data_IF_521537238013
#
_entry.id   IF_521537238013
#
_cell.length_a   1.000
_cell.length_b   1.000
_cell.length_c   1.000
_cell.angle_alpha   90.00
_cell.angle_beta   90.00
_cell.angle_gamma   90.00
#
_symmetry.space_group_name_H-M   'P 1'
#
loop_
_entity.id
_entity.type
_entity.pdbx_description
1 polymer ?
#
# COMPACT_ATOMS: atom_id res chain seq x y z
N UNK A 1 17.47 2.54 12.57
CA UNK A 1 16.65 3.96 11.56
C UNK A 1 17.31 3.85 10.19
N UNK A 2 16.69 3.27 9.19
CA UNK A 2 16.91 3.44 8.07
C UNK A 2 17.23 4.50 7.55
N UNK A 3 17.73 5.69 7.92
CA UNK A 3 17.34 7.17 7.81
C UNK A 3 16.31 7.94 6.52
N UNK A 4 16.80 8.83 5.79
CA UNK A 4 15.65 9.18 4.96
C UNK A 4 15.41 8.50 3.81
N UNK A 5 14.48 8.28 3.35
CA UNK A 5 14.36 7.21 2.05
C UNK A 5 13.31 8.16 1.08
N UNK A 6 13.85 8.34 -0.20
CA UNK A 6 13.27 9.03 -1.02
C UNK A 6 12.88 8.09 -2.56
N UNK A 7 11.42 8.40 -2.97
CA UNK A 7 11.29 7.73 -4.73
C UNK A 7 12.43 8.11 -5.76
N UNK A 8 12.55 7.39 -6.66
CA UNK A 8 12.95 7.74 -7.81
C UNK A 8 12.75 9.81 -8.46
N UNK A 9 11.41 10.55 -7.51
CA UNK A 9 11.44 11.55 -8.22
C UNK A 9 12.25 12.64 -7.30
N UNK A 10 13.15 12.11 -5.85
CA UNK A 10 13.22 12.53 -5.13
C UNK A 10 12.11 13.21 -3.83
N UNK A 11 11.22 12.46 -3.57
CA UNK A 11 10.20 12.93 -3.00
C UNK A 11 10.62 11.91 -1.69
N UNK A 12 10.23 12.53 -0.24
CA UNK A 12 10.48 11.57 1.07
C UNK A 12 9.17 10.74 1.00
N UNK A 13 9.36 9.57 1.62
CA UNK A 13 8.79 8.66 2.02
C UNK A 13 8.79 8.77 3.52
N UNK A 14 7.43 9.04 4.34
CA UNK A 14 7.53 9.52 5.40
C UNK A 14 7.71 7.88 6.36
N UNK A 15 7.97 7.90 7.33
CA UNK A 15 8.09 6.19 8.24
C UNK A 15 8.22 6.47 9.98
N UNK A 16 7.10 5.35 9.96
CA UNK A 16 6.96 4.37 11.46
C UNK A 16 8.47 3.90 11.40
N UNK A 17 9.62 3.45 11.89
CA UNK A 17 9.97 2.05 12.63
C UNK A 17 9.89 1.68 13.93
N UNK A 18 9.32 0.25 14.21
CA UNK A 18 8.86 -0.30 15.40
C UNK A 18 10.08 -1.56 15.14
N UNK A 19 11.49 -1.09 16.25
CA UNK A 19 12.26 -2.09 16.17
C UNK A 19 11.95 -3.61 16.28
N UNK A 20 11.18 -4.14 17.18
CA UNK A 20 10.63 -5.33 17.54
C UNK A 20 12.23 -6.01 18.57
N UNK A 21 12.49 -7.21 18.20
CA UNK A 21 13.39 -7.81 18.67
C UNK A 21 14.84 -7.60 17.91
N UNK A 22 16.20 -7.49 18.47
CA UNK A 22 17.28 -6.91 18.75
C UNK A 22 17.55 -8.50 17.21
N UNK A 23 17.11 -9.50 17.46
CA UNK A 23 17.65 -10.83 16.75
C UNK A 23 16.46 -11.11 14.99
N UNK A 24 15.52 -9.62 15.29
CA UNK A 24 14.71 -10.05 14.14
C UNK A 24 15.00 -10.15 12.80
N UNK A 25 15.41 -11.29 11.97
CA UNK A 25 15.85 -11.36 10.39
C UNK A 25 14.20 -10.79 9.75
N UNK A 26 13.36 -10.36 10.19
CA UNK A 26 12.15 -10.38 9.45
C UNK A 26 11.62 -9.22 9.87
N UNK A 27 10.98 -8.25 8.33
CA UNK A 27 10.63 -6.65 8.59
C UNK A 27 9.59 -6.85 7.98
N UNK A 28 8.72 -6.39 8.56
CA UNK A 28 6.74 -5.90 8.08
C UNK A 28 7.04 -4.84 7.41
N UNK A 29 6.88 -3.99 6.27
CA UNK A 29 6.00 -3.16 5.76
C UNK A 29 4.85 -2.96 5.86
N UNK A 30 4.45 -2.16 6.24
CA UNK A 30 2.57 -2.00 6.15
C UNK A 30 2.53 -0.73 5.08
N UNK A 31 1.86 -0.96 4.09
CA UNK A 31 1.26 0.21 2.72
C UNK A 31 0.02 0.35 3.51
N UNK A 32 -0.58 1.27 3.04
CA UNK A 32 -2.03 1.83 3.49
C UNK A 32 -2.90 2.24 2.24
N UNK A 33 -4.66 1.95 2.20
CA UNK A 33 -5.21 1.98 1.27
C UNK A 33 -5.43 3.32 1.15
N UNK A 34 -6.47 3.72 -0.02
CA UNK A 34 -6.53 5.44 -0.61
C UNK A 34 -7.10 5.97 0.64
N UNK A 35 -6.87 7.22 0.28
CA UNK A 35 -6.93 8.38 1.54
C UNK A 35 -6.01 8.26 2.80
N UNK A 36 -5.20 6.61 2.80
CA UNK A 36 -4.57 6.17 3.90
C UNK A 36 -3.53 7.40 4.45
N UNK A 37 -2.80 6.81 5.46
CA UNK A 37 -1.41 7.36 5.77
C UNK A 37 -0.95 6.29 7.03
N UNK A 38 0.15 6.44 7.35
CA UNK A 38 0.99 5.06 8.21
C UNK A 38 0.46 5.73 9.55
N UNK A 39 -0.64 6.41 9.97
CA UNK A 39 -0.64 6.60 11.09
C UNK A 39 -2.49 6.82 11.56
N UNK A 40 -2.79 5.87 10.77
CA UNK A 40 -4.31 5.26 10.60
C UNK A 40 -4.55 4.53 12.25
N UNK A 41 -5.56 4.27 12.46
CA UNK A 41 -5.26 4.11 14.04
C UNK A 41 -5.45 2.63 14.01
N UNK A 42 -5.48 1.53 13.02
CA UNK A 42 -5.86 -0.13 13.01
C UNK A 42 -4.25 -0.62 12.18
N UNK A 43 -3.59 0.65 11.17
CA UNK A 43 -2.56 0.65 10.92
C UNK A 43 -1.06 0.80 12.16
N UNK A 44 -1.69 1.39 13.12
CA UNK A 44 -0.66 1.54 14.53
C UNK A 44 -0.76 0.54 15.28
N UNK A 45 -2.17 -0.07 15.43
CA UNK A 45 -2.38 -1.09 16.18
C UNK A 45 -2.01 -2.12 15.80
N UNK A 46 -2.12 -2.60 14.31
CA UNK A 46 -1.37 -3.92 13.73
C UNK A 46 0.07 -3.41 14.05
N UNK A 47 0.90 -2.79 13.90
CA UNK A 47 2.27 -2.52 14.02
C UNK A 47 2.62 -2.80 15.63
N UNK A 48 2.11 -2.40 16.82
CA UNK A 48 2.10 -2.51 18.24
C UNK A 48 1.80 -3.85 18.18
N UNK A 49 1.01 -4.52 17.22
CA UNK A 49 0.68 -5.85 17.83
C UNK A 49 1.74 -6.69 17.38
N UNK A 50 2.46 -6.49 15.93
CA UNK A 50 3.36 -7.04 15.55
C UNK A 50 5.04 -6.81 16.27
N UNK A 51 5.00 -5.57 16.64
CA UNK A 51 6.59 -5.52 17.45
C UNK A 51 5.78 -5.58 18.86
N UNK A 52 5.11 -6.35 19.26
CA UNK A 52 4.86 -6.77 20.82
C UNK A 52 5.21 -8.11 20.42
N UNK A 53 5.16 -9.18 19.22
CA UNK A 53 5.16 -10.48 18.64
C UNK A 53 6.94 -10.60 18.95
N UNK A 54 7.81 -9.24 18.73
CA UNK A 54 8.95 -9.15 18.72
C UNK A 54 9.89 -9.44 17.15
N UNK A 55 8.78 -8.86 16.27
CA UNK A 55 8.90 -9.03 14.75
C UNK A 55 9.29 -7.44 14.73
N UNK A 56 10.27 -6.92 13.84
CA UNK A 56 10.56 -5.34 13.31
C UNK A 56 9.36 -5.19 12.43
N UNK A 57 8.79 -3.77 12.49
CA UNK A 57 7.68 -3.00 11.39
C UNK A 57 8.13 -1.91 10.92
N UNK A 58 7.22 -1.28 9.96
CA UNK A 58 7.86 -0.30 9.43
C UNK A 58 6.59 0.32 8.58
N UNK A 59 5.76 0.95 9.25
CA UNK A 59 4.82 1.63 8.71
C UNK A 59 4.91 2.90 7.64
N UNK A 60 4.49 2.59 6.26
CA UNK A 60 4.90 3.66 5.72
C UNK A 60 3.96 4.88 5.32
N UNK A 61 4.20 6.31 5.22
CA UNK A 61 2.79 6.64 3.87
C UNK A 61 3.88 7.25 2.49
N UNK A 62 2.66 6.29 1.83
CA UNK A 62 2.93 6.79 0.48
C UNK A 62 3.40 7.91 0.10
N UNK A 63 3.63 8.77 -1.04
CA UNK A 63 4.32 9.83 -1.17
C UNK A 63 2.64 10.33 -1.99
N UNK A 64 2.66 11.82 -1.47
CA UNK A 64 1.05 12.69 -1.20
C UNK A 64 -0.08 12.32 -0.05
N UNK A 65 0.62 11.30 0.39
CA UNK A 65 -0.25 11.02 1.14
C UNK A 65 0.41 11.59 3.21
N UNK A 66 -0.07 11.60 4.28
CA UNK A 66 0.62 11.95 5.31
C UNK A 66 1.41 13.17 5.62
N UNK A 67 2.94 12.74 5.70
CA UNK A 67 4.09 13.81 5.89
C UNK A 67 4.89 13.35 4.85
N UNK A 68 4.70 12.90 3.82
CA UNK A 68 5.36 12.33 2.50
C UNK A 68 5.35 13.53 1.88
N UNK A 69 6.33 13.34 1.21
CA UNK A 69 6.41 14.75 -0.04
C UNK A 69 5.45 14.29 -1.23
N UNK A 70 5.30 14.91 -2.30
CA UNK A 70 4.12 14.99 -3.02
C UNK A 70 3.32 15.89 -3.13
N UNK A 71 2.13 15.58 -4.10
CA UNK A 71 0.77 16.25 -4.44
C UNK A 71 -0.19 14.76 -4.09
N UNK A 72 -1.32 15.12 -3.47
CA UNK A 72 -1.97 13.89 -3.53
C UNK A 72 -3.00 13.36 -4.75
N UNK A 73 -2.78 14.44 -6.09
CA UNK A 73 -3.49 14.36 -7.12
C UNK A 73 -2.24 13.58 -7.76
N UNK A 74 -1.25 13.31 -7.38
CA UNK A 74 -0.12 12.41 -8.25
C UNK A 74 -0.07 11.05 -7.41
N UNK A 75 -0.55 10.75 -6.72
CA UNK A 75 -1.36 9.70 -6.06
C UNK A 75 -2.01 8.53 -6.89
N UNK A 76 -1.20 7.20 -7.17
CA UNK A 76 -1.76 6.88 -8.42
C UNK A 76 -0.94 5.18 -8.03
N UNK A 77 -1.73 3.86 -7.77
CA UNK A 77 -1.00 2.35 -7.67
C UNK A 77 -0.04 2.64 -8.40
N UNK A 78 0.20 2.74 -9.35
CA UNK A 78 1.85 2.81 -10.35
C UNK A 78 2.77 3.48 -9.26
N UNK A 79 2.75 4.91 -9.15
CA UNK A 79 3.49 5.77 -8.06
C UNK A 79 3.84 4.98 -6.87
N UNK A 80 2.80 4.59 -6.07
CA UNK A 80 2.96 3.82 -4.85
C UNK A 80 3.91 2.62 -5.35
N UNK A 81 3.24 1.58 -6.21
CA UNK A 81 4.95 0.45 -6.32
C UNK A 81 5.79 1.20 -6.55
N UNK A 82 6.49 2.23 -7.07
CA UNK A 82 7.57 2.84 -7.24
C UNK A 82 8.16 3.55 -5.51
N UNK A 83 7.28 3.60 -5.18
CA UNK A 83 7.42 4.59 -3.44
C UNK A 83 7.87 3.29 -2.62
N UNK A 84 6.97 1.44 -2.68
CA UNK A 84 7.62 0.49 -2.25
C UNK A 84 8.85 0.22 -2.91
N UNK A 85 9.54 0.29 -3.85
CA UNK A 85 10.49 -0.45 -4.64
C UNK A 85 11.23 0.68 -3.82
N UNK A 86 11.60 2.05 -3.53
CA UNK A 86 12.44 2.80 -2.64
C UNK A 86 12.28 2.17 -1.74
N UNK A 87 11.75 1.98 -1.02
CA UNK A 87 11.34 1.44 0.55
C UNK A 87 12.67 0.24 0.58
N UNK A 88 12.36 -0.77 -0.48
CA UNK A 88 12.69 -2.32 -0.40
C UNK A 88 13.94 -1.94 -0.85
N UNK A 89 14.66 -0.67 -1.24
CA UNK A 89 15.67 -0.88 -1.73
C UNK A 89 16.92 -0.77 -0.44
N UNK A 90 16.14 0.62 0.37
CA UNK A 90 16.83 0.89 1.75
C UNK A 90 16.66 -0.28 2.81
N UNK A 91 15.46 -1.07 2.91
CA UNK A 91 15.46 -1.79 3.99
C UNK A 91 15.26 -3.30 3.98
N UNK A 92 15.72 -3.85 2.90
CA UNK A 92 16.05 -5.51 3.05
C UNK A 92 17.24 -5.80 3.15
N UNK A 93 17.97 -5.35 2.57
CA UNK A 93 19.59 -5.57 3.48
C UNK A 93 19.50 -7.40 3.45
N UNK A 94 19.99 -7.70 4.86
CA UNK A 94 19.53 -9.43 4.87
C UNK A 94 18.72 -9.61 5.46
N UNK A 95 17.58 -8.80 5.52
CA UNK A 95 16.18 -9.15 6.20
C UNK A 95 15.36 -9.62 5.27
N UNK A 96 14.61 -10.95 5.77
CA UNK A 96 13.29 -10.98 4.66
C UNK A 96 12.04 -10.14 4.85
N UNK A 97 11.90 -9.58 3.92
CA UNK A 97 10.51 -8.88 4.08
C UNK A 97 9.27 -9.30 3.69
N UNK A 98 8.23 -9.10 4.63
CA UNK A 98 6.84 -9.17 4.52
C UNK A 98 6.45 -8.05 4.23
N UNK A 99 5.82 -7.78 3.52
CA UNK A 99 4.65 -6.56 2.83
C UNK A 99 3.31 -6.81 3.29
N UNK A 100 2.94 -5.85 3.52
CA UNK A 100 1.07 -5.93 4.31
C UNK A 100 0.58 -4.93 3.77
N UNK A 101 -0.72 -4.97 2.81
CA UNK A 101 -0.99 -4.09 1.80
C UNK A 101 -2.72 -4.08 2.39
N UNK A 102 -3.38 -2.80 2.69
CA UNK A 102 -4.56 -2.36 3.02
C UNK A 102 -5.07 -1.85 1.49
N UNK A 103 -6.88 -2.55 1.45
CA UNK A 103 -7.32 -2.10 0.42
C UNK A 103 -6.43 -1.88 -0.85
N UNK A 104 -6.13 -0.54 -1.55
CA UNK A 104 -5.43 -0.56 -2.48
C UNK A 104 -3.79 -0.62 -2.55
N UNK A 105 -3.57 -0.61 -0.93
CA UNK A 105 -2.19 -0.94 -0.94
C UNK A 105 -2.43 -2.43 -0.71
N UNK A 106 -3.15 -3.27 -0.95
CA UNK A 106 -3.10 -4.70 -1.39
C UNK A 106 -2.59 -4.94 -2.71
N UNK A 107 -3.41 -4.15 -3.41
CA UNK A 107 -3.08 -3.89 -4.97
C UNK A 107 -1.45 -3.84 -5.33
N UNK A 108 -0.95 -2.33 -4.76
CA UNK A 108 0.73 -2.08 -4.52
C UNK A 108 1.25 -3.68 -4.49
N UNK A 109 1.09 -4.15 -3.23
CA UNK A 109 1.73 -5.26 -3.08
C UNK A 109 1.98 -6.75 -4.16
N UNK A 110 0.41 -7.26 -4.74
CA UNK A 110 0.51 -7.73 -5.67
C UNK A 110 1.20 -7.20 -6.91
N UNK A 111 1.11 -6.10 -7.33
CA UNK A 111 1.78 -5.82 -8.04
C UNK A 111 3.58 -5.54 -8.27
N UNK A 112 3.98 -5.04 -6.82
CA UNK A 112 5.49 -5.15 -6.58
C UNK A 112 5.87 -6.78 -6.42
N UNK A 113 4.84 -7.97 -5.74
CA UNK A 113 5.60 -8.99 -5.43
C UNK A 113 5.69 -10.23 -6.29
N UNK A 114 5.10 -9.87 -7.84
CA UNK A 114 5.13 -9.96 -9.14
C UNK A 114 6.25 -10.10 -9.68
N UNK A 115 7.05 -8.64 -9.30
CA UNK A 115 8.03 -8.37 -10.05
C UNK A 115 9.69 -7.92 -9.29
N UNK A 116 9.53 -8.10 -7.76
CA UNK A 116 10.22 -7.79 -6.70
C UNK A 116 10.56 -8.91 -6.18
N UNK A 117 11.63 -9.73 -6.48
CA UNK A 117 12.45 -10.93 -5.29
C UNK A 117 12.16 -10.62 -3.93
N UNK A 118 12.60 -9.15 -3.68
CA UNK A 118 12.90 -8.78 -2.31
C UNK A 118 11.75 -8.78 -1.19
N UNK A 119 10.74 -8.92 -1.71
CA UNK A 119 9.66 -9.67 -0.91
C UNK A 119 9.74 -11.36 -0.43
N UNK A 120 9.62 -11.28 0.13
CA UNK A 120 9.57 -12.73 0.53
C UNK A 120 8.46 -13.25 0.82
N UNK A 121 7.52 -12.51 1.86
CA UNK A 121 6.04 -13.01 1.90
C UNK A 121 5.01 -11.59 1.43
N UNK A 122 3.84 -11.95 1.19
CA UNK A 122 2.75 -11.29 0.98
C UNK A 122 1.57 -11.19 1.74
N UNK A 123 0.99 -10.06 2.16
CA UNK A 123 -0.22 -9.93 3.04
C UNK A 123 -1.14 -9.22 2.49
N UNK A 124 -2.32 -9.82 2.29
CA UNK A 124 -3.62 -8.82 1.80
C UNK A 124 -4.39 -8.62 2.91
N UNK A 125 -4.93 -7.26 3.54
CA UNK A 125 -5.97 -6.97 3.91
C UNK A 125 -7.01 -6.15 3.40
N UNK A 126 -8.29 -6.98 3.09
CA UNK A 126 -8.95 -6.65 2.26
C UNK A 126 -8.73 -5.49 1.16
N UNK A 127 -8.01 -6.96 0.15
CA UNK A 127 -6.85 -6.05 -0.79
C UNK A 127 -8.04 -5.82 -2.67
N UNK A 128 -7.49 -4.44 -2.76
CA UNK A 128 -8.36 -4.24 -3.65
C UNK A 128 -7.89 -5.47 -5.16
N UNK A 129 -8.50 -6.06 -6.12
CA UNK A 129 -8.27 -6.50 -7.26
C UNK A 129 -8.52 -6.14 -8.61
N UNK A 130 -9.52 -5.85 -8.51
CA UNK A 130 -10.26 -4.88 -9.62
C UNK A 130 -10.36 -3.33 -9.67
N UNK A 131 -8.80 -2.96 -9.89
CA UNK A 131 -8.85 -1.43 -9.63
C UNK A 131 -9.90 -0.02 -10.65
N UNK A 132 -10.27 -1.06 -12.12
CA UNK A 132 -11.38 -0.18 -12.91
C UNK A 132 -12.58 -0.10 -11.86
N UNK A 133 -13.30 -1.30 -11.57
CA UNK A 133 -14.78 -1.48 -11.57
C UNK A 133 -14.42 -0.79 -9.83
N UNK A 134 -13.67 -0.94 -9.01
CA UNK A 134 -13.47 -0.31 -7.19
C UNK A 134 -13.95 1.75 -8.27
N UNK A 135 -12.62 1.97 -9.08
CA UNK A 135 -13.03 3.16 -9.41
C UNK A 135 -14.05 3.92 -10.01
N UNK A 136 -14.88 2.93 -10.71
CA UNK A 136 -16.22 3.29 -10.97
C UNK A 136 -17.08 3.43 -10.16
N UNK A 137 -17.40 1.94 -9.31
CA UNK A 137 -18.12 2.48 -8.66
C UNK A 137 -18.68 3.27 -7.20
N UNK A 138 -17.21 3.73 -6.96
CA UNK A 138 -16.92 4.36 -5.77
C UNK A 138 -17.04 5.95 -5.90
N UNK A 139 -16.49 6.41 -7.04
CA UNK A 139 -15.95 7.38 -7.88
C UNK A 139 -16.88 7.58 -8.82
N UNK A 140 -17.46 7.01 -9.64
CA UNK A 140 -18.29 6.69 -10.99
C UNK A 140 -18.85 8.10 -11.54
N UNK A 141 -19.80 8.56 -10.21
CA UNK A 141 -20.55 10.12 -10.36
C UNK A 141 -19.49 10.89 -10.21
N UNK A 142 -18.16 10.61 -9.76
CA UNK A 142 -17.77 12.85 -9.72
C UNK A 142 -16.66 12.84 -11.24
N UNK A 143 -16.85 13.75 -11.25
CA UNK A 143 -15.93 14.40 -12.48
C UNK A 143 -14.42 14.33 -11.75
N UNK A 144 -13.40 14.08 -12.53
CA UNK A 144 -12.16 13.88 -12.70
C UNK A 144 -11.32 15.27 -12.45
N UNK A 145 -10.91 15.56 -11.31
CA UNK A 145 -10.11 17.01 -11.39
C UNK A 145 -10.94 18.13 -10.89
N UNK A 146 -12.09 17.61 -10.34
CA UNK A 146 -13.38 18.64 -9.90
C UNK A 146 -13.64 18.50 -8.91
N UNK A 147 -13.87 17.01 -8.52
CA UNK A 147 -14.54 16.20 -7.39
C UNK A 147 -13.55 15.98 -6.16
N UNK A 148 -14.32 15.45 -4.94
CA UNK A 148 -13.13 14.42 -4.08
C UNK A 148 -13.91 13.49 -3.96
N UNK A 149 -12.70 12.75 -3.45
CA UNK A 149 -12.90 11.29 -2.97
C UNK A 149 -13.40 11.30 -1.73
N UNK A 150 -15.18 10.11 -1.60
CA UNK A 150 -15.86 10.33 -0.36
C UNK A 150 -16.16 11.69 0.40
N UNK A 151 -16.29 12.55 -0.51
CA UNK A 151 -16.60 13.60 -0.02
C UNK A 151 -15.40 15.09 0.56
N UNK A 152 -14.00 14.18 0.78
CA UNK A 152 -13.17 15.02 1.49
C UNK A 152 -12.53 15.54 0.90
N UNK A 153 -12.70 17.23 0.96
CA UNK A 153 -11.35 17.86 0.81
C UNK A 153 -10.13 17.98 0.76
N UNK A 154 -9.23 17.40 1.62
CA UNK A 154 -7.92 17.00 1.41
C UNK A 154 -7.78 15.91 0.22
N UNK A 155 -9.07 15.48 -0.35
CA UNK A 155 -8.82 13.99 -1.02
C UNK A 155 -9.06 14.59 -2.58
N UNK A 156 -8.74 15.41 -3.38
CA UNK A 156 -9.27 15.12 -4.73
C UNK A 156 -8.68 14.33 -5.55
N UNK A 157 -10.10 14.07 -5.88
CA UNK A 157 -10.09 12.74 -7.48
C UNK A 157 -9.45 13.62 -8.61
N UNK A 158 -8.49 12.89 -9.10
CA UNK A 158 -7.63 13.38 -9.93
C UNK A 158 -7.78 12.43 -11.05
N UNK A 159 -7.33 12.36 -12.68
CA UNK A 159 -7.83 12.34 -13.83
C UNK A 159 -6.61 11.27 -13.63
N UNK A 160 -5.65 11.49 -13.07
CA UNK A 160 -3.94 10.87 -12.96
C UNK A 160 -4.14 9.00 -12.08
N UNK A 161 -4.83 9.33 -11.14
CA UNK A 161 -5.65 8.14 -10.22
C UNK A 161 -6.77 7.33 -11.39
N UNK A 162 -7.85 8.17 -11.73
CA UNK A 162 -8.60 7.05 -12.32
C UNK A 162 -8.47 6.81 -13.64
N UNK A 163 -7.49 7.50 -14.11
CA UNK A 163 -6.58 6.67 -15.13
C UNK A 163 -5.59 5.62 -15.07
N UNK A 164 -5.10 5.78 -14.24
CA UNK A 164 -4.25 4.27 -13.57
C UNK A 164 -4.83 3.61 -13.35
N UNK A 165 -5.99 3.65 -12.57
CA UNK A 165 -6.95 2.36 -12.02
C UNK A 165 -7.43 2.13 -13.28
N UNK A 166 -7.86 2.79 -14.36
CA UNK A 166 -8.51 1.47 -15.80
C UNK A 166 -7.09 1.55 -16.35
N UNK A 167 -6.33 1.67 -16.85
CA UNK A 167 -5.42 1.21 -16.92
C UNK A 167 -4.49 -0.29 -16.83
N UNK A 168 -4.10 -0.04 -15.14
CA UNK A 168 -4.53 -1.77 -14.44
C UNK A 168 -5.26 -2.60 -14.80
N UNK A 169 -6.36 -2.02 -14.64
CA UNK A 169 -8.02 -2.52 -14.54
C UNK A 169 -8.27 -3.85 -13.87
N UNK A 170 -7.10 -4.43 -13.29
CA UNK A 170 -7.49 -5.64 -12.84
C UNK A 170 -5.31 -5.98 -12.29
N UNK A 171 -5.48 -6.77 -10.88
CA UNK A 171 -4.66 -7.10 -10.61
C UNK A 171 -4.40 -9.02 -10.51
N UNK A 172 -5.45 -9.63 -10.84
CA UNK A 172 -5.69 -10.63 -10.89
C UNK A 172 -4.69 -12.02 -11.57
N UNK A 173 -4.44 -11.53 -13.04
CA UNK A 173 -3.59 -12.12 -13.69
C UNK A 173 -2.27 -12.03 -12.93
N UNK A 174 -1.83 -10.82 -12.62
CA UNK A 174 -0.87 -10.41 -11.88
C UNK A 174 -0.10 -11.57 -9.95
N UNK A 175 -1.48 -11.81 -9.68
CA UNK A 175 -1.76 -12.65 -8.53
C UNK A 175 -1.17 -14.18 -9.04
N UNK A 176 -1.69 -14.80 -10.20
CA UNK A 176 -0.86 -16.10 -10.66
C UNK A 176 0.62 -15.86 -10.83
N UNK A 177 1.32 -14.93 -10.94
CA UNK A 177 2.61 -14.86 -11.19
C UNK A 177 3.47 -15.12 -9.35
N UNK A 178 2.78 -14.11 -8.43
CA UNK A 178 3.64 -14.32 -7.13
C UNK A 178 4.24 -16.19 -6.08
N UNK A 179 5.35 -16.26 -6.08
CA UNK A 179 5.87 -17.37 -5.83
C UNK A 179 6.23 -17.42 -4.30
N UNK A 180 5.42 -16.61 -3.77
CA UNK A 180 5.86 -16.10 -1.99
C UNK A 180 4.44 -16.68 -1.75
N UNK A 181 5.09 -17.21 -0.36
CA UNK A 181 3.60 -17.23 0.96
C UNK A 181 2.74 -16.18 0.64
N UNK A 182 1.63 -15.83 0.74
CA UNK A 182 0.42 -15.07 0.24
C UNK A 182 -0.52 -15.19 1.21
N UNK A 183 -0.77 -14.01 2.11
CA UNK A 183 -1.89 -14.21 2.96
C UNK A 183 -2.97 -13.19 2.70
N UNK A 184 -3.99 -13.75 2.51
CA UNK A 184 -5.16 -13.06 2.29
C UNK A 184 -5.98 -13.28 3.87
N UNK A 185 -6.34 -11.94 4.21
CA UNK A 185 -7.51 -11.75 5.36
C UNK A 185 -8.40 -10.19 4.58
N UNK A 186 -9.60 -10.55 5.20
CA UNK A 186 -10.92 -10.20 4.93
C UNK A 186 -11.87 -10.25 5.29
N UNK A 187 -12.73 -9.00 5.71
CA UNK A 187 -13.71 -9.19 6.45
C UNK A 187 -15.22 -9.54 5.51
N UNK A 188 -15.99 -10.42 6.19
CA UNK A 188 -17.39 -10.70 5.61
C UNK A 188 -18.27 -9.63 5.02
N UNK A 189 -18.19 -8.43 6.07
CA UNK A 189 -19.49 -7.54 6.07
C UNK A 189 -18.45 -6.09 5.54
N UNK A 190 -17.52 -6.57 4.42
CA UNK A 190 -16.45 -5.16 3.85
C UNK A 190 -17.62 -4.73 2.92
N UNK A 191 -17.91 -3.85 3.03
CA UNK A 191 -18.78 -3.00 1.92
C UNK A 191 -18.50 -1.79 0.67
N UNK A 192 -16.85 -1.78 1.14
CA UNK A 192 -16.03 -0.84 0.13
C UNK A 192 -15.43 -1.78 -0.90
N UNK A 193 -14.40 -3.02 -0.38
CA UNK A 193 -14.03 -4.13 -0.73
C UNK A 193 -14.53 -5.21 -0.72
N UNK A 194 -15.49 -5.15 -1.25
CA UNK A 194 -16.53 -7.02 -0.97
C UNK A 194 -15.44 -8.22 -0.85
N UNK A 195 -15.82 -8.99 -0.13
CA UNK A 195 -15.22 -10.51 0.16
C UNK A 195 -14.71 -10.89 -1.60
N UNK A 196 -15.67 -10.99 -2.26
CA UNK A 196 -15.59 -11.64 -3.49
C UNK A 196 -13.96 -10.96 -4.17
N UNK A 197 -13.36 -10.30 -3.66
CA UNK A 197 -12.29 -9.70 -3.77
C UNK A 197 -10.88 -10.60 -3.47
N UNK A 198 -11.19 -11.47 -3.04
CA UNK A 198 -10.16 -12.15 -2.50
C UNK A 198 -10.27 -13.74 -2.87
#
# INVERSE_FOLDING_TARGET
MFGEIQNKHGEKIDYTYHPGNAESKVLVVIGHGVTGNKDRPFVKKLADGIESAGISVLRISFTGNGDSDGDFRDCTISKEVEDLTAVLEIVSGNRKVVYAGHSMGGAVGVLAASNDDRIGHLISLSGMVHTAKFSKVEFGDQIPDEGFMWEEEDCPLSSAYVNDMNTISSVLEKGSEIKVPWLLVHGTEDDVVPIEET
#
